data_IF_223247542962
#
_entry.id   IF_223247542962
#
_cell.length_a   1.000
_cell.length_b   1.000
_cell.length_c   1.000
_cell.angle_alpha   90.00
_cell.angle_beta   90.00
_cell.angle_gamma   90.00
#
_symmetry.space_group_name_H-M   'P 1'
#
loop_
_entity.id
_entity.type
_entity.pdbx_description
1 polymer ?
#
# COMPACT_ATOMS: atom_id res chain seq x y z
N UNK A 1 13.50 -7.43 8.18
CA UNK A 1 13.01 -7.28 6.48
C UNK A 1 12.06 -6.35 6.74
N UNK A 2 12.56 -5.44 5.59
CA UNK A 2 11.69 -3.80 6.26
C UNK A 2 10.44 -4.05 4.63
N UNK A 3 9.31 -4.06 4.82
CA UNK A 3 8.43 -3.42 3.99
C UNK A 3 8.50 -2.26 3.39
N UNK A 4 9.26 -0.99 4.03
CA UNK A 4 9.43 0.54 4.00
C UNK A 4 10.37 0.72 3.93
N UNK A 5 10.83 1.43 2.92
CA UNK A 5 11.94 2.72 3.09
C UNK A 5 11.82 3.84 2.28
N UNK A 6 12.62 4.73 2.98
CA UNK A 6 12.62 6.08 3.16
C UNK A 6 12.87 6.76 1.76
N UNK A 7 12.61 7.58 1.09
CA UNK A 7 13.34 8.37 -0.31
C UNK A 7 13.10 9.91 0.74
N UNK A 8 13.95 10.65 -0.18
CA UNK A 8 13.46 12.37 -0.56
C UNK A 8 12.76 12.65 0.62
N UNK A 9 11.75 11.96 -0.25
CA UNK A 9 9.95 13.20 -0.01
C UNK A 9 9.33 12.34 0.02
N UNK A 10 9.18 11.12 0.92
CA UNK A 10 8.34 9.86 0.81
C UNK A 10 8.43 8.89 1.21
N UNK A 11 7.96 8.00 1.47
CA UNK A 11 7.56 6.48 1.94
C UNK A 11 8.01 5.49 0.91
N UNK A 12 8.55 4.77 0.70
CA UNK A 12 8.33 3.47 -0.28
C UNK A 12 8.01 2.50 0.44
N UNK A 13 6.44 2.25 -0.11
CA UNK A 13 6.21 0.64 0.32
C UNK A 13 6.19 -0.54 -0.32
N UNK A 14 6.14 -1.47 0.14
CA UNK A 14 6.16 -3.03 -0.59
C UNK A 14 4.43 -3.55 0.01
N UNK A 15 3.93 -3.68 -1.56
CA UNK A 15 2.27 -4.24 -0.59
C UNK A 15 2.48 -5.46 -1.87
N UNK A 16 2.17 -6.48 -0.75
CA UNK A 16 0.99 -7.66 -1.46
C UNK A 16 -0.11 -7.63 -1.44
N UNK A 17 -0.72 -7.79 -3.24
CA UNK A 17 -2.46 -7.80 -3.06
C UNK A 17 -3.21 -9.07 -3.10
N UNK A 18 -4.14 -9.17 -2.49
CA UNK A 18 -5.09 -10.20 -2.54
C UNK A 18 -6.34 -9.41 -3.42
N UNK A 19 -6.40 -9.76 -4.63
CA UNK A 19 -7.98 -9.56 -5.08
C UNK A 19 -8.71 -10.60 -5.33
N UNK A 20 -10.13 -9.59 -5.48
CA UNK A 20 -11.27 -10.44 -5.06
C UNK A 20 -11.58 -10.81 -3.40
N UNK A 21 -11.33 -10.17 -2.65
CA UNK A 21 -11.82 -10.86 -1.48
C UNK A 21 -13.00 -9.74 -0.98
N UNK A 22 -13.79 -10.68 -0.20
CA UNK A 22 -15.24 -10.10 0.10
C UNK A 22 -14.95 -8.74 0.80
N UNK A 23 -13.99 -8.52 1.64
CA UNK A 23 -13.68 -7.05 2.58
C UNK A 23 -12.35 -6.57 2.18
N UNK A 24 -12.02 -5.31 2.13
CA UNK A 24 -10.93 -4.84 1.92
C UNK A 24 -10.24 -4.04 3.41
N UNK A 25 -8.94 -4.69 3.21
CA UNK A 25 -8.31 -4.39 4.71
C UNK A 25 -6.90 -4.32 4.30
N UNK A 26 -5.94 -4.18 5.15
CA UNK A 26 -4.79 -4.57 6.14
C UNK A 26 -4.61 -6.23 6.26
N UNK A 27 -4.07 -6.71 6.29
CA UNK A 27 -4.07 -8.07 6.34
C UNK A 27 -2.15 -8.79 6.71
N UNK A 28 -1.79 -7.35 7.72
CA UNK A 28 -0.61 -7.62 8.08
C UNK A 28 0.08 -7.85 7.41
N UNK A 29 1.75 -8.26 7.59
CA UNK A 29 2.66 -8.24 6.74
C UNK A 29 2.71 -9.88 5.62
N UNK A 30 3.25 -9.80 4.57
CA UNK A 30 3.55 -11.09 4.44
C UNK A 30 4.90 -10.81 3.30
N UNK A 31 6.10 -11.46 3.70
CA UNK A 31 7.41 -11.42 3.79
C UNK A 31 7.82 -10.18 4.11
N UNK A 32 8.38 -9.22 3.01
CA UNK A 32 8.58 -8.02 2.81
C UNK A 32 7.78 -7.33 2.71
N UNK A 33 6.39 -7.30 2.58
CA UNK A 33 4.94 -6.39 2.24
C UNK A 33 4.11 -6.38 2.85
N UNK A 34 3.34 -5.37 2.90
CA UNK A 34 2.18 -4.75 3.64
C UNK A 34 1.32 -6.14 2.61
N UNK A 35 0.54 -6.99 3.49
CA UNK A 35 -0.72 -7.49 2.50
C UNK A 35 -1.83 -6.94 3.07
N UNK A 36 -2.75 -6.66 1.74
CA UNK A 36 -3.71 -6.03 1.99
C UNK A 36 -4.76 -6.73 0.55
N UNK A 37 -5.86 -6.70 1.55
CA UNK A 37 -7.09 -7.75 0.23
C UNK A 37 -7.55 -6.42 -0.14
N UNK A 38 -8.14 -6.97 -1.07
CA UNK A 38 -9.21 -5.60 -2.01
C UNK A 38 -10.32 -6.62 -2.97
N UNK A 39 -11.41 -5.83 -2.80
CA UNK A 39 -12.56 -6.54 -3.83
C UNK A 39 -12.01 -6.87 -5.25
N UNK A 40 -11.29 -5.56 -5.57
CA UNK A 40 -11.11 -5.70 -7.63
C UNK A 40 -10.66 -6.59 -8.02
N UNK A 41 -10.91 -6.85 -8.95
CA UNK A 41 -9.99 -8.08 -9.63
C UNK A 41 -8.45 -7.15 -10.45
N UNK A 42 -7.95 -8.29 -10.33
CA UNK A 42 -6.39 -8.14 -10.64
C UNK A 42 -6.04 -7.21 -12.39
N UNK A 43 -7.06 -7.09 -12.92
CA UNK A 43 -7.14 -7.07 -14.24
C UNK A 43 -7.66 -5.22 -14.64
N UNK A 44 -6.96 -4.68 -15.43
CA UNK A 44 -7.84 -3.63 -16.23
C UNK A 44 -6.98 -2.22 -14.94
N UNK A 45 -5.84 -2.57 -14.45
CA UNK A 45 -5.57 -1.87 -13.17
C UNK A 45 -6.48 -1.22 -12.22
N UNK A 46 -7.81 -2.15 -11.95
CA UNK A 46 -9.06 -2.07 -10.94
C UNK A 46 -8.16 -2.30 -9.83
N UNK A 47 -7.57 -3.48 -9.53
CA UNK A 47 -6.50 -3.11 -8.22
C UNK A 47 -5.73 -2.32 -7.73
N UNK A 48 -4.94 -1.72 -8.86
CA UNK A 48 -3.87 -0.92 -8.52
C UNK A 48 -4.54 0.75 -8.13
N UNK A 49 -5.71 0.96 -8.57
CA UNK A 49 -6.76 2.25 -8.04
C UNK A 49 -7.49 1.83 -6.97
N UNK A 50 -7.35 0.57 -6.14
CA UNK A 50 -8.02 0.42 -4.87
C UNK A 50 -7.00 0.44 -4.05
N UNK A 51 -5.73 0.10 -4.37
CA UNK A 51 -4.47 -0.25 -3.06
C UNK A 51 -4.36 1.40 -3.01
N UNK A 52 -4.16 1.82 -4.43
CA UNK A 52 -4.44 3.69 -4.01
C UNK A 52 -5.02 4.43 -3.08
N UNK A 53 -6.53 3.84 -3.26
CA UNK A 53 -7.86 3.97 -2.41
C UNK A 53 -7.55 3.84 -1.14
N UNK A 54 -7.22 2.92 -0.42
CA UNK A 54 -7.08 1.84 0.41
C UNK A 54 -6.28 2.61 1.39
N UNK A 55 -4.92 3.06 0.86
CA UNK A 55 -3.59 3.28 1.50
C UNK A 55 -4.19 5.33 1.21
N UNK A 56 -4.25 5.80 0.63
CA UNK A 56 -5.19 6.90 1.10
C UNK A 56 -6.23 7.69 1.71
N UNK A 57 -7.06 6.68 2.28
CA UNK A 57 -8.19 6.67 3.40
C UNK A 57 -7.45 6.47 4.72
N UNK A 58 -6.48 5.13 4.58
CA UNK A 58 -5.73 5.12 5.87
C UNK A 58 -5.00 6.15 6.44
N UNK A 59 -4.30 6.33 5.45
CA UNK A 59 -3.13 7.49 5.98
C UNK A 59 -4.13 8.97 5.85
N UNK A 60 -5.02 9.48 5.35
CA UNK A 60 -5.56 10.28 5.28
C UNK A 60 -4.40 11.62 4.61
N UNK A 61 -3.91 11.17 3.14
CA UNK A 61 -3.47 11.24 2.23
C UNK A 61 -3.77 11.28 0.74
N UNK A 62 -3.74 12.76 -0.03
CA UNK A 62 -4.45 12.99 -1.65
C UNK A 62 -3.66 11.47 -2.46
N UNK A 63 -5.12 11.13 -3.12
CA UNK A 63 -4.41 9.83 -3.74
C UNK A 63 -3.35 10.31 -5.17
N UNK A 64 -3.03 11.49 -5.30
CA UNK A 64 -2.18 12.45 -6.19
C UNK A 64 -0.54 12.31 -5.42
N UNK A 65 -0.91 12.05 -4.12
CA UNK A 65 0.30 11.42 -3.50
C UNK A 65 0.71 10.20 -3.55
N UNK A 66 0.20 9.26 -3.61
CA UNK A 66 0.52 8.06 -3.86
C UNK A 66 0.70 7.29 -4.93
N UNK A 67 1.96 7.14 -5.70
CA UNK A 67 2.57 6.44 -6.66
C UNK A 67 2.64 5.10 -6.95
N UNK A 68 2.13 4.46 -8.18
CA UNK A 68 2.73 3.06 -8.27
C UNK A 68 3.83 3.21 -8.88
N UNK A 69 4.88 2.83 -8.32
CA UNK A 69 6.08 2.59 -9.00
C UNK A 69 6.41 1.59 -9.53
N UNK A 70 6.30 0.43 -8.81
CA UNK A 70 6.17 -0.63 -9.52
C UNK A 70 5.16 -1.91 -9.73
N UNK A 71 4.74 -3.42 -10.22
CA UNK A 71 4.14 -3.73 -10.13
C UNK A 71 2.67 -3.78 -10.48
N UNK A 72 2.82 -3.50 -11.96
CA UNK A 72 1.07 -2.82 -12.17
C UNK A 72 0.21 -4.23 -12.25
N UNK A 73 1.23 -4.99 -13.01
CA UNK A 73 0.34 -6.90 -13.28
C UNK A 73 0.89 -7.81 -12.58
N UNK A 74 1.29 -7.57 -11.48
CA UNK A 74 1.85 -8.07 -10.12
C UNK A 74 1.31 -8.12 -9.21
N UNK A 75 0.46 -9.21 -7.81
CA UNK A 75 0.33 -8.69 -7.37
C UNK A 75 1.27 -8.24 -5.53
N UNK A 76 2.54 -8.26 -6.24
CA UNK A 76 3.36 -7.95 -5.43
C UNK A 76 3.77 -6.47 -6.08
N UNK A 77 3.60 -5.46 -5.50
CA UNK A 77 3.24 -3.69 -5.54
C UNK A 77 4.19 -2.87 -4.98
N UNK A 78 5.13 -1.87 -5.19
CA UNK A 78 5.63 -0.77 -4.87
C UNK A 78 5.18 0.07 -5.13
N UNK A 79 4.92 0.56 -3.99
CA UNK A 79 4.17 2.38 -3.60
C UNK A 79 5.13 3.48 -3.43
N UNK A 80 4.85 4.72 -3.76
CA UNK A 80 5.36 5.66 -3.47
C UNK A 80 4.59 6.92 -2.44
N UNK A 81 4.51 7.37 -1.42
CA UNK A 81 3.77 8.07 -0.47
C UNK A 81 4.68 9.19 -0.34
N UNK A 82 3.91 10.24 -1.29
CA UNK A 82 4.66 11.62 -0.47
C UNK A 82 4.42 11.88 0.68
N UNK A 83 5.38 12.56 1.27
CA UNK A 83 4.76 13.53 2.63
C UNK A 83 6.18 13.02 3.50
N UNK A 84 5.89 13.54 5.20
CA UNK A 84 7.37 13.34 5.89
C UNK A 84 7.26 11.79 6.32
N UNK A 85 8.37 11.32 5.96
CA UNK A 85 8.42 10.28 6.56
C UNK A 85 8.30 9.98 8.17
N UNK A 86 8.74 10.73 8.95
CA UNK A 86 8.62 11.07 10.68
C UNK A 86 7.17 10.58 10.51
N UNK A 87 5.91 11.09 9.93
CA UNK A 87 4.89 11.25 10.53
C UNK A 87 4.34 9.79 9.94
N UNK A 88 4.78 9.47 8.57
CA UNK A 88 4.34 7.88 7.17
C UNK A 88 4.64 7.02 7.88
N UNK A 89 5.64 6.91 8.26
CA UNK A 89 6.54 5.57 8.69
C UNK A 89 5.93 4.81 9.94
N UNK A 90 5.31 5.70 11.01
CA UNK A 90 4.80 5.27 12.43
C UNK A 90 3.56 5.14 12.17
N UNK A 91 2.96 5.81 11.28
CA UNK A 91 1.55 5.68 10.54
C UNK A 91 1.08 3.88 9.99
N UNK A 92 2.22 3.72 8.88
CA UNK A 92 2.35 2.96 8.12
C UNK A 92 2.96 1.58 9.35
N UNK A 93 3.41 1.69 10.04
CA UNK A 93 3.62 0.38 11.12
C UNK A 93 2.53 0.10 11.55
N UNK A 94 1.66 1.22 12.79
CA UNK A 94 0.62 1.08 13.36
C UNK A 94 -0.62 0.28 12.21
N UNK A 95 -0.93 0.43 10.91
CA UNK A 95 -1.86 0.01 10.14
C UNK A 95 -1.54 -1.72 10.40
N UNK A 96 0.08 -1.90 10.35
CA UNK A 96 0.34 -3.56 9.97
C UNK A 96 0.11 -4.47 11.37
N UNK A 97 0.62 -3.36 12.85
CA UNK A 97 0.45 -4.11 13.80
C UNK A 97 -0.89 -4.21 14.46
N UNK A 98 -2.16 -3.21 13.76
CA UNK A 98 -3.81 -3.64 14.11
C UNK A 98 -4.44 -4.37 13.10
N UNK A 99 -3.52 -5.07 12.19
CA UNK A 99 -4.03 -5.50 11.21
C UNK A 99 -4.53 -7.85 11.16
#
# INVERSE_FOLDING_TARGET
MVALSEGKDGVYVHVHAQPGARRVAVCGVHGDAIKVSIREAAEGGKANAAIIRLFSELLDVPKRDIDLVSGKGSRRKRLFIRGESRMLVPALMRMVDEA
#
